data_IF_696538020996
#
_entry.id   IF_696538020996
#
_cell.length_a   1.000
_cell.length_b   1.000
_cell.length_c   1.000
_cell.angle_alpha   90.00
_cell.angle_beta   90.00
_cell.angle_gamma   90.00
#
_symmetry.space_group_name_H-M   'P 1'
#
loop_
_entity.id
_entity.type
_entity.pdbx_description
1 polymer ?
#
# COMPACT_ATOMS: atom_id res chain seq x y z
N UNK A 1 -14.13 7.11 29.23
CA UNK A 1 -13.65 5.96 28.63
C UNK A 1 -12.60 6.46 27.74
N UNK A 2 -11.14 5.64 27.75
CA UNK A 2 -10.56 5.82 26.59
C UNK A 2 -10.72 5.93 25.34
N UNK A 3 -10.30 6.01 24.12
CA UNK A 3 -10.62 6.65 23.21
C UNK A 3 -9.88 5.33 22.62
N UNK A 4 -10.50 4.17 21.80
CA UNK A 4 -9.61 3.23 21.27
C UNK A 4 -8.58 3.73 20.07
N UNK A 5 -7.26 3.48 20.36
CA UNK A 5 -6.82 4.15 18.85
C UNK A 5 -7.26 3.42 17.79
N UNK A 6 -7.27 4.45 16.59
CA UNK A 6 -7.35 3.34 15.34
C UNK A 6 -6.39 2.65 14.93
N UNK A 7 -7.25 1.19 14.42
CA UNK A 7 -6.42 -0.21 14.32
C UNK A 7 -5.16 0.49 12.74
N UNK A 8 -4.14 -0.55 12.97
CA UNK A 8 -3.03 -0.39 11.77
C UNK A 8 -3.25 -0.74 10.79
N UNK A 9 -4.47 -1.92 11.04
CA UNK A 9 -4.56 -2.86 9.78
C UNK A 9 -5.94 -1.85 8.96
N UNK A 10 -6.91 -1.08 9.49
CA UNK A 10 -7.49 0.06 8.81
C UNK A 10 -6.89 1.19 8.49
N UNK A 11 -5.84 1.41 9.06
CA UNK A 11 -4.85 2.73 7.87
C UNK A 11 -4.25 2.09 6.80
N UNK A 12 -4.05 0.87 7.10
CA UNK A 12 -3.06 0.01 5.68
C UNK A 12 -3.95 0.00 4.99
N UNK A 13 -5.38 -0.32 4.68
CA UNK A 13 -6.26 -0.99 3.75
C UNK A 13 -7.03 0.96 3.30
N UNK A 14 -6.70 1.41 3.86
CA UNK A 14 -7.27 2.82 3.85
C UNK A 14 -6.33 4.00 2.66
N UNK A 15 -5.14 3.80 2.96
CA UNK A 15 -3.43 4.12 2.49
C UNK A 15 -3.27 3.31 1.11
N UNK A 16 -3.88 1.59 1.01
CA UNK A 16 -4.05 1.09 -0.41
C UNK A 16 -5.18 1.50 -0.98
N UNK A 17 -6.10 2.00 -0.44
CA UNK A 17 -7.36 2.18 -1.48
C UNK A 17 -7.10 3.63 -1.88
N UNK A 18 -6.37 4.88 -1.50
CA UNK A 18 -6.07 6.04 -1.64
C UNK A 18 -5.03 5.81 -2.79
N UNK A 19 -4.19 5.20 -2.72
CA UNK A 19 -3.36 4.73 -3.83
C UNK A 19 -4.29 3.97 -5.28
N UNK A 20 -4.66 3.31 -4.54
CA UNK A 20 -5.47 2.38 -6.03
C UNK A 20 -6.46 3.70 -6.52
N UNK A 21 -7.05 4.98 -6.04
CA UNK A 21 -7.97 5.65 -6.31
C UNK A 21 -6.97 6.47 -7.15
N UNK A 22 -5.70 6.84 -7.24
CA UNK A 22 -4.95 7.41 -7.50
C UNK A 22 -4.56 6.96 -8.95
N UNK A 23 -4.13 5.79 -8.83
CA UNK A 23 -3.63 4.89 -10.30
C UNK A 23 -4.74 5.24 -11.21
N UNK A 24 -6.05 5.09 -10.81
CA UNK A 24 -7.40 4.85 -11.70
C UNK A 24 -7.81 6.45 -12.28
N UNK A 25 -7.77 7.45 -11.37
CA UNK A 25 -8.66 8.74 -11.41
C UNK A 25 -7.02 9.78 -11.77
N UNK A 26 -5.39 9.49 -11.35
CA UNK A 26 -4.72 11.12 -10.94
C UNK A 26 -5.04 11.56 -10.44
N UNK A 27 -5.80 11.20 -8.95
CA UNK A 27 -5.70 12.31 -7.67
C UNK A 27 -5.18 12.71 -7.46
N UNK A 28 -4.80 14.19 -6.85
CA UNK A 28 -3.77 14.57 -6.24
C UNK A 28 -3.28 13.97 -5.18
N UNK A 29 -2.64 13.81 -3.78
CA UNK A 29 -2.67 13.57 -2.79
C UNK A 29 -3.66 14.58 -1.83
N UNK A 30 -3.67 15.62 -1.88
CA UNK A 30 -4.67 16.83 -1.70
C UNK A 30 -6.08 16.68 -1.60
N UNK A 31 -6.27 15.98 -3.06
CA UNK A 31 -7.68 15.95 -2.93
C UNK A 31 -8.18 14.14 -2.33
N UNK A 32 -6.94 13.56 -2.64
CA UNK A 32 -7.24 12.29 -1.57
C UNK A 32 -7.22 12.17 -0.28
N UNK A 33 -7.04 13.00 0.60
CA UNK A 33 -6.68 13.47 1.71
C UNK A 33 -8.40 14.03 1.84
N UNK A 34 -8.52 15.20 1.32
CA UNK A 34 -10.03 15.32 1.16
C UNK A 34 -10.98 14.89 1.65
N UNK A 35 -11.08 14.01 0.12
CA UNK A 35 -11.56 13.07 0.35
C UNK A 35 -12.10 12.19 1.31
N UNK A 36 -10.97 11.31 1.75
CA UNK A 36 -11.03 10.37 2.99
C UNK A 36 -11.82 11.16 4.30
N UNK A 37 -10.76 12.29 4.25
CA UNK A 37 -11.10 12.60 5.62
C UNK A 37 -12.91 12.58 5.48
N UNK A 38 -13.53 13.32 4.65
CA UNK A 38 -14.83 13.48 4.71
C UNK A 38 -15.77 12.25 4.28
N UNK A 39 -15.29 11.00 4.00
CA UNK A 39 -15.60 9.14 3.79
C UNK A 39 -15.64 8.84 4.88
N UNK A 40 -14.41 8.67 6.03
CA UNK A 40 -14.01 8.01 6.87
C UNK A 40 -14.04 8.47 8.17
N UNK A 41 -14.24 8.11 9.24
CA UNK A 41 -14.29 8.46 10.68
C UNK A 41 -13.20 7.18 11.34
N UNK A 42 -12.67 8.26 12.69
CA UNK A 42 -11.96 7.12 12.99
C UNK A 42 -10.84 6.22 12.45
N UNK A 43 -9.87 7.04 11.93
CA UNK A 43 -9.12 6.54 11.56
C UNK A 43 -7.32 7.84 11.63
N UNK A 44 -6.37 7.37 11.72
CA UNK A 44 -5.22 7.64 12.09
C UNK A 44 -5.48 8.46 10.81
N UNK A 45 -5.59 10.20 10.73
CA UNK A 45 -5.44 10.53 9.52
C UNK A 45 -4.10 11.17 9.12
N UNK A 46 -3.58 11.85 10.40
CA UNK A 46 -1.91 12.13 10.50
C UNK A 46 -1.20 10.88 9.53
N UNK A 47 -1.33 9.70 10.06
CA UNK A 47 -0.31 8.70 9.41
C UNK A 47 -0.65 8.24 7.80
N UNK A 48 -2.45 8.52 7.89
CA UNK A 48 -2.24 8.22 6.27
C UNK A 48 -1.99 9.71 5.13
N UNK A 49 -2.24 10.82 5.77
CA UNK A 49 -1.23 11.81 4.88
C UNK A 49 0.55 11.73 5.26
N UNK A 50 1.10 11.36 5.96
CA UNK A 50 2.29 11.04 6.24
C UNK A 50 2.61 9.50 5.22
N UNK A 51 1.95 8.35 5.23
CA UNK A 51 2.20 7.37 4.31
C UNK A 51 1.89 7.85 2.80
N UNK A 52 0.99 8.89 2.46
CA UNK A 52 0.72 9.30 0.47
C UNK A 52 2.10 10.30 0.72
N UNK A 53 2.40 10.88 0.70
CA UNK A 53 3.38 12.32 1.16
C UNK A 53 4.52 10.99 1.05
N UNK A 54 5.08 9.96 1.71
CA UNK A 54 6.03 9.55 1.84
C UNK A 54 6.65 8.59 0.62
N UNK A 55 5.47 8.18 0.32
CA UNK A 55 5.37 7.23 -0.57
C UNK A 55 4.87 7.82 -2.32
N UNK A 56 4.88 8.97 -2.26
CA UNK A 56 4.65 9.97 -3.08
C UNK A 56 6.08 10.22 -3.65
N UNK A 57 6.76 10.64 -2.24
CA UNK A 57 8.16 11.25 -2.31
C UNK A 57 9.01 10.09 -3.01
N UNK A 58 9.13 8.67 -2.42
CA UNK A 58 9.93 7.72 -3.29
C UNK A 58 9.50 6.75 -3.59
N UNK A 59 8.64 7.39 -5.16
CA UNK A 59 7.85 7.01 -5.76
C UNK A 59 8.44 6.17 -6.76
N UNK A 60 9.84 6.91 -7.48
CA UNK A 60 10.36 6.21 -8.68
C UNK A 60 10.95 5.05 -7.96
N UNK A 61 11.56 5.26 -6.53
CA UNK A 61 12.55 3.88 -5.81
C UNK A 61 11.72 2.80 -6.09
N UNK A 62 10.38 3.35 -4.99
CA UNK A 62 9.50 2.37 -4.82
C UNK A 62 8.85 1.34 -6.32
N UNK A 63 8.52 2.04 -7.39
CA UNK A 63 8.55 1.65 -9.09
C UNK A 63 9.44 0.63 -9.39
N UNK A 64 10.91 1.16 -9.21
CA UNK A 64 12.06 0.24 -9.41
C UNK A 64 12.50 -0.86 -8.71
N UNK A 65 12.11 -0.81 -7.50
CA UNK A 65 12.07 -2.15 -6.72
C UNK A 65 10.93 -3.02 -6.94
N UNK A 66 9.80 -2.83 -7.45
CA UNK A 66 9.04 -3.45 -8.42
C UNK A 66 9.15 -4.23 -9.80
N UNK A 67 9.97 -3.43 -10.74
CA UNK A 67 10.36 -4.19 -11.65
C UNK A 67 11.42 -4.72 -11.90
N UNK A 68 12.39 -4.55 -10.57
CA UNK A 68 13.45 -5.56 -10.42
C UNK A 68 13.17 -7.10 -9.96
N UNK A 69 11.90 -6.75 -10.04
CA UNK A 69 11.44 -8.42 -8.84
C UNK A 69 10.17 -9.14 -9.23
N UNK A 70 10.35 -8.60 -10.70
CA UNK A 70 9.57 -8.95 -11.36
C UNK A 70 9.46 -9.27 -13.20
N UNK A 71 8.97 -10.26 -14.03
CA UNK A 71 9.37 -10.18 -15.02
C UNK A 71 8.01 -9.56 -16.04
N UNK A 72 7.13 -8.84 -15.18
CA UNK A 72 5.73 -8.29 -15.95
C UNK A 72 6.57 -6.61 -16.07
N UNK A 73 5.65 -5.89 -16.93
CA UNK A 73 6.00 -4.73 -17.05
C UNK A 73 5.03 -4.18 -16.29
N UNK A 74 5.74 -2.98 -15.34
CA UNK A 74 4.50 -2.36 -13.76
C UNK A 74 3.59 -1.92 -14.69
N UNK A 75 3.25 -1.40 -16.13
CA UNK A 75 1.97 -1.42 -16.58
C UNK A 75 1.09 -2.69 -17.01
N UNK A 76 1.66 -3.23 -16.71
CA UNK A 76 0.85 -4.76 -16.91
C UNK A 76 0.31 -5.24 -15.68
N UNK A 77 0.49 -4.74 -14.23
CA UNK A 77 0.04 -5.02 -13.37
C UNK A 77 -0.89 -4.36 -12.96
N UNK A 78 -1.65 -5.25 -12.53
CA UNK A 78 -2.82 -4.66 -12.29
C UNK A 78 -3.14 -3.25 -11.31
N UNK A 79 -3.94 -2.30 -10.79
CA UNK A 79 -3.78 -1.02 -10.19
C UNK A 79 -4.09 -1.39 -8.74
N UNK A 80 -4.91 -2.66 -8.56
CA UNK A 80 -5.02 -2.92 -6.94
C UNK A 80 -3.61 -3.67 -6.78
N UNK A 81 -3.10 -4.34 -7.39
CA UNK A 81 -1.89 -5.42 -6.76
C UNK A 81 -0.38 -4.18 -7.29
N UNK A 82 0.01 -3.15 -7.73
CA UNK A 82 0.17 -2.19 -8.12
C UNK A 82 0.19 -1.10 -5.90
N UNK A 83 -1.15 -1.04 -5.84
CA UNK A 83 -1.27 -0.34 -4.64
C UNK A 83 -1.05 -0.74 -3.48
N UNK A 84 -1.04 -2.34 -3.49
CA UNK A 84 -1.05 -2.85 -2.23
C UNK A 84 0.57 -2.87 -2.51
N UNK A 85 1.78 -3.59 -3.46
CA UNK A 85 3.05 -3.81 -3.36
C UNK A 85 3.43 -1.75 -3.14
N UNK A 86 3.11 -1.03 -3.76
CA UNK A 86 3.90 0.06 -3.41
C UNK A 86 3.95 0.58 -1.77
N UNK A 87 2.43 0.04 -1.29
CA UNK A 87 2.53 0.35 0.71
C UNK A 87 3.32 -0.13 0.59
N UNK A 88 3.59 -1.97 0.32
CA UNK A 88 4.15 -3.26 1.12
C UNK A 88 5.60 -2.76 1.63
N UNK A 89 6.15 -2.28 -0.38
CA UNK A 89 7.63 -1.82 -0.05
C UNK A 89 7.91 -1.02 0.72
N UNK A 90 7.05 -0.01 0.84
CA UNK A 90 7.12 1.34 1.39
C UNK A 90 7.32 1.09 3.08
N UNK A 91 6.73 0.15 3.47
CA UNK A 91 6.38 -0.37 4.90
C UNK A 91 7.98 -1.02 4.97
N UNK A 92 8.22 -1.75 4.40
CA UNK A 92 9.54 -3.09 4.09
C UNK A 92 10.49 -1.85 4.40
N UNK A 93 10.73 -0.62 4.35
CA UNK A 93 12.13 0.34 3.37
C UNK A 93 11.82 0.99 4.98
N UNK A 94 10.93 1.00 5.73
CA UNK A 94 10.88 1.90 7.18
C UNK A 94 11.76 1.41 8.15
N UNK A 95 11.41 -0.07 7.77
CA UNK A 95 12.17 -1.26 8.82
C UNK A 95 11.84 -1.35 10.03
N UNK A 96 10.40 -0.67 10.10
CA UNK A 96 9.82 -0.24 12.05
C UNK A 96 8.99 -1.72 12.36
N UNK A 97 8.45 -2.88 11.60
CA UNK A 97 7.48 -3.67 11.72
C UNK A 97 8.44 -5.04 10.70
N UNK A 98 7.99 -5.87 11.31
CA UNK A 98 9.18 -7.55 10.90
C UNK A 98 8.29 -7.69 9.67
N UNK A 99 9.12 -8.27 8.80
CA UNK A 99 9.00 -8.50 7.34
C UNK A 99 7.75 -9.19 7.26
N UNK A 100 7.69 -10.35 7.77
CA UNK A 100 6.61 -11.44 7.81
C UNK A 100 5.54 -10.92 8.02
N UNK A 101 5.22 -9.96 8.79
CA UNK A 101 3.83 -9.08 9.13
C UNK A 101 3.70 -7.90 7.60
N UNK A 102 4.50 -7.86 7.54
CA UNK A 102 4.09 -6.56 6.08
C UNK A 102 3.63 -7.52 4.88
N UNK A 103 4.07 -8.43 4.75
CA UNK A 103 3.54 -9.29 3.59
C UNK A 103 2.72 -9.84 3.58
N UNK A 104 2.21 -10.91 5.40
CA UNK A 104 1.14 -10.88 5.75
C UNK A 104 -0.04 -9.84 5.49
N UNK A 105 0.18 -8.86 5.64
CA UNK A 105 -0.86 -8.03 5.70
C UNK A 105 -1.21 -7.46 4.15
N UNK A 106 -0.05 -7.61 3.59
CA UNK A 106 -0.51 -7.26 2.03
C UNK A 106 -0.61 -8.72 1.32
N UNK A 107 -1.19 -10.19 1.82
CA UNK A 107 -2.25 -10.88 0.99
C UNK A 107 -3.14 -10.89 1.85
N UNK A 108 -3.42 -10.58 2.78
CA UNK A 108 -4.63 -10.55 3.00
C UNK A 108 -5.69 -9.68 2.45
N UNK A 109 -5.36 -7.81 2.58
CA UNK A 109 -5.57 -7.36 0.96
C UNK A 109 -5.51 -8.43 -0.08
N UNK A 110 -4.60 -8.60 -0.78
CA UNK A 110 -4.80 -9.02 -2.20
C UNK A 110 -6.09 -10.43 -1.97
N UNK A 111 -6.16 -11.28 -1.31
CA UNK A 111 -7.09 -11.85 -0.89
C UNK A 111 -8.58 -11.29 -0.54
N UNK A 112 -8.87 -9.63 -0.25
CA UNK A 112 -9.99 -9.20 0.15
C UNK A 112 -10.48 -8.19 -1.40
N UNK A 113 -9.20 -7.78 -2.11
CA UNK A 113 -9.64 -6.43 -2.83
C UNK A 113 -9.27 -7.07 -4.02
N UNK A 114 -8.06 -8.16 -4.27
CA UNK A 114 -7.76 -8.15 -5.60
C UNK A 114 -8.01 -9.92 -6.52
N UNK A 115 -7.49 -10.17 -7.61
CA UNK A 115 -8.37 -11.46 -7.88
C UNK A 115 -7.36 -12.65 -7.46
N UNK A 116 -8.46 -14.00 -7.85
CA UNK A 116 -7.68 -15.08 -6.71
C UNK A 116 -6.44 -15.52 -6.68
N UNK A 117 -5.95 -15.03 -7.92
CA UNK A 117 -4.16 -15.20 -8.48
C UNK A 117 -3.55 -14.26 -7.74
N UNK A 118 -4.03 -12.60 -7.03
CA UNK A 118 -3.47 -12.00 -7.01
C UNK A 118 -2.37 -11.65 -5.60
N UNK A 119 -2.34 -13.02 -4.70
CA UNK A 119 -2.06 -13.10 -3.50
C UNK A 119 -0.90 -14.24 -3.64
N UNK A 120 -0.80 -14.76 -4.88
CA UNK A 120 0.08 -15.96 -4.94
C UNK A 120 0.97 -14.40 -5.56
N UNK A 121 1.08 -13.86 -6.70
CA UNK A 121 2.01 -12.65 -7.10
C UNK A 121 2.64 -11.85 -6.48
N UNK A 122 1.98 -11.26 -5.15
CA UNK A 122 2.06 -10.33 -4.27
C UNK A 122 3.06 -11.06 -3.15
N UNK A 123 3.04 -12.36 -2.94
CA UNK A 123 3.54 -13.07 -1.69
C UNK A 123 4.99 -13.30 -2.69
N UNK A 124 4.91 -13.94 -3.57
CA UNK A 124 6.30 -14.64 -4.56
C UNK A 124 7.15 -13.22 -5.01
N UNK A 125 6.67 -11.85 -5.15
CA UNK A 125 7.62 -10.53 -5.57
C UNK A 125 8.21 -9.96 -4.01
N UNK A 126 6.85 -9.89 -3.15
CA UNK A 126 7.84 -9.90 -1.88
C UNK A 126 8.52 -10.63 -0.97
N UNK A 127 9.01 -11.75 -1.21
CA UNK A 127 9.78 -12.58 -0.60
C UNK A 127 10.70 -12.33 -0.92
N UNK A 128 11.01 -11.46 -2.64
CA UNK A 128 12.50 -11.36 -2.88
C UNK A 128 13.00 -10.05 -2.63
N UNK A 129 11.66 -8.92 -2.04
CA UNK A 129 12.45 -7.93 -1.60
C UNK A 129 12.34 -7.89 -0.12
N UNK A 130 11.91 -8.56 0.42
CA UNK A 130 12.26 -8.77 1.92
C UNK A 130 14.07 -9.02 2.17
N UNK A 131 14.96 -9.84 1.12
CA UNK A 131 16.03 -9.98 1.00
C UNK A 131 17.08 -8.58 0.87
N UNK A 132 16.46 -7.56 1.19
CA UNK A 132 17.48 -6.34 1.14
C UNK A 132 18.78 -6.09 1.65
#
# INVERSE_FOLDING_TARGET
MAKKNPSPAKLRELVMQALYQKEISGSSNTELIKQFKQTYRNFNLKGFENCLREIKKDILEINSIIEKHTNVDIEQISKIELAILKQAIYELKQNELDSPIIISEAIRLSKRFGQDSSHKFINALLDKVEEF
#
